data_IF_535735360879
#
_entry.id   IF_535735360879
#
_cell.length_a   1.000
_cell.length_b   1.000
_cell.length_c   1.000
_cell.angle_alpha   90.00
_cell.angle_beta   90.00
_cell.angle_gamma   90.00
#
_symmetry.space_group_name_H-M   'P 1'
#
loop_
_entity.id
_entity.type
_entity.pdbx_description
1 polymer ?
#
# COMPACT_ATOMS: atom_id res chain seq x y z
N UNK A 1 -4.14 -17.05 15.71
CA UNK A 1 -4.03 -18.00 14.29
C UNK A 1 -3.34 -16.72 13.45
N UNK A 2 -2.32 -16.84 13.41
CA UNK A 2 -1.85 -15.70 12.09
C UNK A 2 -2.40 -16.23 10.98
N UNK A 3 -3.36 -15.14 10.33
CA UNK A 3 -3.71 -15.45 8.95
C UNK A 3 -2.88 -15.99 7.61
N UNK A 4 -2.25 -17.62 7.58
CA UNK A 4 -1.64 -17.65 6.26
C UNK A 4 -1.66 -16.38 5.23
N UNK A 5 -0.63 -15.49 4.83
CA UNK A 5 -1.31 -15.60 3.34
C UNK A 5 -0.84 -16.46 2.12
N UNK A 6 -1.87 -16.65 1.84
CA UNK A 6 -1.47 -17.74 0.40
C UNK A 6 -0.96 -16.99 -1.20
N UNK A 7 0.04 -18.10 -2.03
CA UNK A 7 0.20 -17.39 -3.56
C UNK A 7 1.08 -17.84 -3.72
N UNK A 8 1.58 -17.94 -5.08
CA UNK A 8 2.98 -17.92 -5.43
C UNK A 8 3.60 -16.99 -5.53
N UNK A 9 4.96 -17.21 -5.36
CA UNK A 9 5.92 -16.00 -5.98
C UNK A 9 6.12 -16.02 -7.31
N UNK A 10 5.90 -14.62 -7.90
CA UNK A 10 6.56 -14.38 -9.29
C UNK A 10 7.63 -14.78 -9.98
N UNK A 11 8.16 -15.39 -10.83
CA UNK A 11 9.18 -15.95 -11.57
C UNK A 11 9.80 -14.62 -12.29
N UNK A 12 10.87 -14.64 -11.06
CA UNK A 12 11.95 -13.87 -11.38
C UNK A 12 13.26 -14.61 -10.68
N UNK A 13 14.20 -13.58 -11.13
CA UNK A 13 15.85 -14.42 -11.09
C UNK A 13 16.54 -13.77 -9.39
N UNK A 14 15.94 -12.60 -9.04
CA UNK A 14 16.50 -11.82 -7.97
C UNK A 14 16.78 -10.26 -8.55
N UNK A 15 16.70 -9.61 -7.51
CA UNK A 15 17.55 -8.25 -7.45
C UNK A 15 18.11 -7.84 -6.32
N UNK A 16 19.30 -6.61 -6.55
CA UNK A 16 19.98 -6.13 -5.20
C UNK A 16 19.20 -5.03 -4.77
N UNK A 17 17.44 -4.64 -5.53
CA UNK A 17 16.83 -3.70 -5.19
C UNK A 17 15.62 -4.23 -4.15
N UNK A 18 15.89 -5.58 -3.36
CA UNK A 18 14.64 -6.00 -3.02
C UNK A 18 14.68 -5.69 -1.52
N UNK A 19 14.34 -6.98 -0.60
CA UNK A 19 14.04 -6.76 1.02
C UNK A 19 15.85 -6.48 2.03
N UNK A 20 15.94 -5.73 2.52
CA UNK A 20 17.25 -5.19 3.49
C UNK A 20 16.31 -5.94 5.06
N UNK A 21 17.43 -5.67 5.48
CA UNK A 21 17.41 -6.15 7.53
C UNK A 21 16.17 -5.30 7.98
N UNK A 22 15.46 -4.23 7.43
CA UNK A 22 14.21 -3.66 7.63
C UNK A 22 12.94 -4.82 7.98
N UNK A 23 13.09 -5.41 6.71
CA UNK A 23 11.93 -6.55 6.67
C UNK A 23 12.29 -7.97 7.72
N UNK A 24 12.90 -7.59 8.09
CA UNK A 24 13.21 -8.71 9.32
C UNK A 24 12.87 -7.87 10.84
N UNK A 25 13.51 -6.71 11.20
CA UNK A 25 13.63 -6.32 12.36
C UNK A 25 12.65 -5.29 12.51
N UNK A 26 11.78 -4.62 11.51
CA UNK A 26 10.82 -3.80 11.98
C UNK A 26 9.45 -3.93 11.12
N UNK A 27 9.47 -3.86 9.54
CA UNK A 27 8.28 -4.48 9.07
C UNK A 27 8.56 -4.83 7.99
N UNK A 28 7.71 -5.61 7.01
CA UNK A 28 7.72 -5.78 5.52
C UNK A 28 6.38 -5.41 5.07
N UNK A 29 5.73 -5.07 3.96
CA UNK A 29 4.83 -5.62 3.00
C UNK A 29 4.40 -6.75 2.34
N UNK A 30 3.32 -7.01 1.66
CA UNK A 30 2.94 -8.41 0.96
C UNK A 30 1.83 -7.82 0.20
N UNK A 31 1.61 -7.88 -1.12
CA UNK A 31 0.81 -7.69 -1.89
C UNK A 31 0.47 -9.01 -2.86
N UNK A 32 -0.81 -9.34 -2.72
CA UNK A 32 -1.63 -10.71 -3.06
C UNK A 32 -2.35 -10.10 -4.64
N UNK A 33 -2.64 -10.56 -5.59
CA UNK A 33 -3.40 -10.65 -6.44
C UNK A 33 -3.81 -11.51 -7.38
N UNK A 34 -5.02 -12.24 -7.83
CA UNK A 34 -5.47 -13.26 -9.16
C UNK A 34 -5.03 -12.60 -10.27
N UNK A 35 -4.19 -13.08 -10.78
CA UNK A 35 -3.98 -12.90 -12.39
C UNK A 35 -4.63 -13.96 -13.51
N UNK A 36 -5.43 -13.40 -14.09
CA UNK A 36 -6.35 -14.86 -15.28
C UNK A 36 -4.98 -15.48 -16.06
N UNK A 37 -3.72 -14.77 -16.13
CA UNK A 37 -3.26 -15.56 -17.13
C UNK A 37 -1.57 -15.22 -17.11
N UNK A 38 -0.60 -16.00 -17.19
CA UNK A 38 0.69 -15.89 -17.10
C UNK A 38 1.41 -14.85 -17.79
N UNK A 39 2.40 -13.42 -17.18
CA UNK A 39 2.53 -12.38 -18.13
C UNK A 39 3.29 -11.66 -17.48
N UNK A 40 3.99 -10.96 -18.12
CA UNK A 40 5.19 -10.05 -17.77
C UNK A 40 4.62 -9.09 -17.10
N UNK A 41 5.60 -8.23 -16.31
CA UNK A 41 4.90 -7.02 -15.61
C UNK A 41 6.83 -6.62 -15.35
N UNK A 42 6.73 -5.10 -14.64
CA UNK A 42 7.76 -4.59 -14.14
C UNK A 42 8.01 -4.27 -12.76
N UNK A 43 8.41 -5.15 -12.29
CA UNK A 43 9.34 -5.00 -10.89
C UNK A 43 9.03 -3.22 -10.31
N UNK A 44 8.65 -2.90 -9.23
CA UNK A 44 8.71 -1.54 -8.51
C UNK A 44 10.21 -1.57 -7.86
N UNK A 45 11.29 -2.71 -8.08
CA UNK A 45 12.19 -2.49 -7.55
C UNK A 45 13.23 -2.61 -8.86
N UNK A 46 12.69 -2.72 -9.92
CA UNK A 46 13.64 -2.63 -10.88
C UNK A 46 13.18 -4.22 -11.62
N UNK A 47 13.73 -3.97 -12.47
CA UNK A 47 13.41 -5.52 -13.54
C UNK A 47 12.01 -5.69 -14.32
N UNK A 48 12.22 -7.08 -14.96
CA UNK A 48 10.73 -7.68 -15.52
C UNK A 48 10.80 -9.37 -14.52
N UNK A 49 9.14 -8.84 -14.44
CA UNK A 49 9.13 -10.10 -13.61
C UNK A 49 8.04 -11.11 -14.43
N UNK A 50 7.57 -12.25 -14.16
CA UNK A 50 6.98 -13.19 -14.74
C UNK A 50 5.84 -13.32 -13.71
N UNK A 51 4.32 -13.01 -13.83
CA UNK A 51 3.11 -13.23 -12.84
C UNK A 51 2.77 -14.59 -13.14
N UNK A 52 2.61 -15.12 -11.89
CA UNK A 52 2.08 -16.73 -12.25
C UNK A 52 0.82 -16.89 -12.62
N UNK A 53 -0.44 -17.61 -13.25
CA UNK A 53 -1.58 -17.80 -13.96
C UNK A 53 -2.52 -18.14 -12.01
N UNK A 54 -3.80 -17.10 -11.52
CA UNK A 54 -3.74 -17.72 -10.51
C UNK A 54 -3.60 -16.72 -9.39
N UNK A 55 -3.38 -17.41 -8.08
CA UNK A 55 -3.11 -16.24 -7.11
C UNK A 55 -1.44 -15.93 -6.73
N UNK A 56 -1.34 -14.76 -6.66
CA UNK A 56 0.40 -14.34 -6.63
C UNK A 56 0.85 -13.50 -5.53
N UNK A 57 1.63 -13.94 -4.82
CA UNK A 57 2.22 -13.13 -3.45
C UNK A 57 3.59 -12.55 -3.46
N UNK A 58 3.64 -11.32 -3.45
CA UNK A 58 4.81 -10.96 -3.81
C UNK A 58 5.17 -9.89 -2.23
N UNK A 59 6.11 -9.82 -1.77
CA UNK A 59 7.17 -9.60 -0.30
C UNK A 59 8.00 -8.20 -1.02
N UNK A 60 7.60 -6.59 -0.47
CA UNK A 60 8.12 -5.57 -0.77
C UNK A 60 8.87 -4.72 0.49
N UNK A 61 9.73 -4.31 0.25
CA UNK A 61 10.28 -3.11 1.46
C UNK A 61 9.09 -2.02 1.80
N UNK A 62 8.09 -1.41 1.02
CA UNK A 62 7.88 -0.34 1.25
C UNK A 62 6.26 -0.58 0.61
N UNK A 63 5.35 0.25 1.51
CA UNK A 63 4.15 0.39 1.30
C UNK A 63 3.51 1.15 -0.28
N UNK A 64 4.37 1.92 -0.19
CA UNK A 64 4.47 3.06 -1.64
C UNK A 64 4.59 2.15 -2.92
N UNK A 65 5.50 0.74 -2.59
CA UNK A 65 5.87 -0.35 -3.90
C UNK A 65 4.45 -1.36 -4.59
N UNK A 66 3.78 -1.10 -3.19
CA UNK A 66 2.48 -1.83 -3.06
C UNK A 66 1.55 -1.04 -4.01
N UNK A 67 1.24 -0.16 -3.78
CA UNK A 67 0.31 1.04 -4.43
C UNK A 67 0.88 1.39 -5.92
N UNK A 68 1.83 1.42 -6.05
CA UNK A 68 2.77 1.48 -7.12
C UNK A 68 2.44 0.35 -8.36
N UNK A 69 2.53 -1.25 -7.49
CA UNK A 69 2.51 -2.25 -8.66
C UNK A 69 0.57 -2.35 -9.03
N UNK A 70 0.18 -1.95 -7.89
CA UNK A 70 -1.23 -2.37 -7.83
C UNK A 70 -2.28 -1.13 -8.83
N UNK A 71 -1.71 -0.31 -8.68
CA UNK A 71 -2.12 1.19 -9.60
C UNK A 71 -1.85 1.56 -10.98
N UNK A 72 -0.35 1.49 -10.94
CA UNK A 72 -0.04 1.84 -12.10
C UNK A 72 0.41 0.04 -13.10
N UNK A 73 0.19 -0.88 -12.48
CA UNK A 73 0.77 -1.89 -13.39
C UNK A 73 -0.70 -2.91 -13.27
N UNK A 74 -0.99 -3.39 -11.91
CA UNK A 74 -1.94 -4.08 -12.17
C UNK A 74 -3.73 -3.37 -12.80
N UNK A 75 -3.98 -2.62 -12.27
CA UNK A 75 -5.06 -1.50 -12.51
C UNK A 75 -4.90 -1.15 -13.61
N UNK A 76 -3.97 -0.29 -13.87
CA UNK A 76 -3.92 0.59 -15.26
C UNK A 76 -3.82 -0.16 -16.57
N UNK A 77 -2.75 -1.43 -16.63
CA UNK A 77 -2.56 -1.88 -17.46
C UNK A 77 -2.88 -3.20 -17.90
N UNK A 78 -3.42 -3.92 -16.86
CA UNK A 78 -3.57 -5.62 -16.55
C UNK A 78 -5.03 -5.54 -16.21
N UNK A 79 -5.81 -4.56 -16.06
CA UNK A 79 -7.64 -4.15 -15.00
C UNK A 79 -7.74 -5.80 -14.56
N UNK A 80 -6.63 -5.99 -13.76
CA UNK A 80 -6.57 -6.96 -12.40
C UNK A 80 -6.89 -5.69 -11.08
N UNK A 81 -8.29 -5.54 -10.87
CA UNK A 81 -8.66 -4.95 -9.43
C UNK A 81 -8.51 -5.59 -8.20
N UNK A 82 -8.56 -6.61 -7.81
CA UNK A 82 -8.81 -7.67 -6.50
C UNK A 82 -7.35 -7.71 -6.07
N UNK A 83 -6.16 -6.94 -5.74
CA UNK A 83 -4.99 -6.72 -5.20
C UNK A 83 -5.53 -6.25 -3.95
N UNK A 84 -4.66 -7.17 -2.89
CA UNK A 84 -4.50 -6.87 -1.52
C UNK A 84 -3.19 -6.71 -1.06
N UNK A 85 -3.14 -5.49 -0.17
CA UNK A 85 -1.99 -5.22 0.19
C UNK A 85 -2.04 -5.35 2.34
N UNK A 86 -1.24 -5.86 2.76
CA UNK A 86 -0.31 -5.92 4.00
C UNK A 86 0.57 -5.73 4.72
N UNK A 87 0.77 -5.39 5.70
CA UNK A 87 1.68 -4.97 6.40
C UNK A 87 2.25 -6.49 7.37
N UNK A 88 3.67 -6.93 7.43
CA UNK A 88 3.95 -8.00 8.04
C UNK A 88 5.09 -7.08 9.48
N UNK A 89 4.78 -7.88 10.48
CA UNK A 89 5.31 -7.47 11.32
C UNK A 89 6.44 -8.31 11.83
N UNK A 90 7.64 -8.11 12.84
CA UNK A 90 8.56 -9.20 13.20
C UNK A 90 8.07 -10.62 13.86
N UNK A 91 7.38 -9.36 14.68
CA UNK A 91 6.92 -10.87 15.38
C UNK A 91 5.79 -11.62 14.64
N UNK A 92 5.46 -11.90 13.34
CA UNK A 92 4.44 -12.26 12.57
C UNK A 92 3.24 -12.15 12.58
N UNK A 93 2.52 -10.58 13.35
CA UNK A 93 1.43 -10.18 12.89
C UNK A 93 0.87 -9.54 11.83
N UNK A 94 -0.04 -10.18 11.02
CA UNK A 94 -0.30 -9.63 9.57
C UNK A 94 -1.62 -8.65 9.86
N UNK A 95 -1.00 -7.45 9.22
CA UNK A 95 -2.32 -6.37 9.39
C UNK A 95 -2.67 -6.25 8.00
N UNK A 96 -4.03 -6.18 7.70
CA UNK A 96 -4.61 -6.18 5.90
C UNK A 96 -4.85 -4.34 6.41
N UNK A 97 -3.98 -3.80 5.23
CA UNK A 97 -4.19 -2.19 5.10
C UNK A 97 -4.90 -2.10 3.80
N UNK A 98 -4.89 -2.68 2.93
CA UNK A 98 -5.75 -2.13 1.03
C UNK A 98 -6.25 -2.86 0.82
N UNK A 99 -7.74 -2.61 0.18
CA UNK A 99 -8.40 -2.14 0.73
C UNK A 99 -8.73 -2.14 2.05
N UNK A 100 -9.12 -1.61 2.94
CA UNK A 100 -8.94 -1.77 4.40
C UNK A 100 -10.46 -1.88 4.60
N UNK A 101 -11.48 -1.17 4.00
CA UNK A 101 -12.57 -1.06 4.19
C UNK A 101 -13.77 -2.23 2.82
N UNK A 102 -12.69 -2.55 2.31
CA UNK A 102 -12.92 -3.89 1.37
C UNK A 102 -12.98 -2.89 -0.25
N UNK A 103 -13.39 -2.00 -0.16
CA UNK A 103 -13.69 -0.75 -1.26
C UNK A 103 -12.30 0.05 -1.75
N UNK A 104 -12.10 0.24 -3.08
CA UNK A 104 -11.01 1.01 -3.45
C UNK A 104 -11.77 2.49 -2.87
N UNK A 105 -10.38 3.46 -2.31
CA UNK A 105 -10.45 4.85 -1.66
C UNK A 105 -10.98 5.76 -2.69
N UNK A 106 -10.95 5.47 -4.01
CA UNK A 106 -11.36 6.28 -4.86
C UNK A 106 -12.83 6.52 -4.85
N UNK A 107 -13.34 5.51 -4.95
CA UNK A 107 -14.87 4.98 -4.39
C UNK A 107 -15.65 5.16 -3.01
N UNK A 108 -16.47 6.22 -3.23
CA UNK A 108 -17.24 6.50 -1.64
C UNK A 108 -18.11 5.27 -1.17
N UNK A 109 -18.06 5.42 -0.23
CA UNK A 109 -18.19 4.12 0.89
C UNK A 109 -19.59 4.24 2.22
N UNK A 110 -20.53 4.09 2.45
CA UNK A 110 -20.92 4.59 3.29
C UNK A 110 -20.25 3.87 5.02
N UNK A 111 -20.57 4.64 5.92
CA UNK A 111 -19.44 4.18 6.82
C UNK A 111 -18.63 4.98 7.03
N UNK A 112 -17.49 5.64 6.00
CA UNK A 112 -16.54 6.14 6.36
C UNK A 112 -16.36 7.72 6.86
N UNK A 113 -16.00 7.59 7.78
CA UNK A 113 -16.13 8.87 8.76
C UNK A 113 -14.90 10.01 8.37
N UNK A 114 -15.31 11.48 8.39
CA UNK A 114 -14.18 12.51 7.84
C UNK A 114 -13.10 12.59 9.35
N UNK A 115 -11.55 11.81 8.36
CA UNK A 115 -10.68 12.23 8.83
C UNK A 115 -9.99 13.53 8.86
N UNK A 116 -9.68 14.38 9.75
CA UNK A 116 -8.64 15.76 9.34
C UNK A 116 -9.41 16.76 8.88
N UNK A 117 -10.68 16.66 8.61
CA UNK A 117 -11.73 17.63 7.80
C UNK A 117 -11.77 18.79 8.85
N UNK A 118 -11.31 19.90 8.74
CA UNK A 118 -11.38 21.58 9.06
C UNK A 118 -11.74 21.87 8.15
N UNK A 119 -13.54 22.58 8.54
CA UNK A 119 -14.50 23.42 8.40
C UNK A 119 -14.28 24.64 7.99
N UNK A 120 -13.33 25.12 7.16
CA UNK A 120 -12.93 26.24 6.84
C UNK A 120 -12.12 25.93 5.40
N UNK A 121 -12.06 27.69 4.70
CA UNK A 121 -11.09 27.66 3.56
C UNK A 121 -9.67 27.29 3.83
N UNK A 122 -8.48 27.66 3.15
CA UNK A 122 -7.31 27.48 3.69
C UNK A 122 -6.94 28.98 4.03
N UNK A 123 -7.42 30.02 2.68
CA UNK A 123 -7.37 31.29 3.53
C UNK A 123 -7.89 32.22 5.25
N UNK A 124 -9.01 31.01 5.20
CA UNK A 124 -8.99 31.17 6.58
C UNK A 124 -8.41 30.60 7.96
N UNK A 125 -7.17 30.04 7.74
CA UNK A 125 -6.03 29.65 8.62
C UNK A 125 -6.06 31.07 9.71
N UNK A 126 -5.51 31.28 10.78
CA UNK A 126 -5.40 32.24 11.30
C UNK A 126 -3.82 32.57 11.36
N UNK A 127 -3.22 33.48 11.14
CA UNK A 127 -1.74 34.04 10.89
C UNK A 127 -1.03 33.42 12.04
N UNK A 128 0.73 32.81 11.89
CA UNK A 128 1.17 32.01 12.86
C UNK A 128 1.38 33.50 14.11
N UNK A 129 1.64 34.17 13.50
CA UNK A 129 1.64 35.74 14.90
C UNK A 129 0.93 35.46 15.82
N UNK A 130 -0.51 35.05 15.64
CA UNK A 130 -1.14 35.40 16.85
C UNK A 130 -1.74 34.00 17.43
N UNK A 131 -0.61 32.98 17.00
CA UNK A 131 -0.67 31.44 17.84
C UNK A 131 1.10 31.60 18.36
N UNK A 132 1.52 32.79 18.38
CA UNK A 132 3.09 32.86 18.74
C UNK A 132 2.80 31.69 20.69
N UNK A 133 3.70 31.46 20.63
CA UNK A 133 4.18 30.45 21.99
C UNK A 133 3.06 29.73 22.62
N UNK A 134 2.01 29.32 21.51
CA UNK A 134 0.88 28.28 21.96
C UNK A 134 1.22 26.87 21.73
N UNK A 135 1.94 26.92 21.11
CA UNK A 135 2.40 25.26 20.94
C UNK A 135 1.37 24.30 19.37
N UNK A 136 0.44 25.78 18.96
CA UNK A 136 -0.50 24.78 18.09
C UNK A 136 0.01 25.61 16.33
N UNK A 137 -0.38 24.70 15.77
CA UNK A 137 -0.31 24.91 14.43
C UNK A 137 -0.86 25.68 13.35
N UNK A 138 -1.24 26.56 12.68
CA UNK A 138 -2.33 27.27 12.40
C UNK A 138 -3.19 26.41 11.31
N UNK A 139 -2.78 25.52 10.79
CA UNK A 139 -3.75 24.81 10.12
C UNK A 139 -4.68 23.29 11.19
N UNK A 140 -4.21 23.20 11.96
CA UNK A 140 -4.73 22.78 13.34
C UNK A 140 -5.97 23.68 13.93
N UNK A 141 -6.11 24.48 14.09
CA UNK A 141 -6.36 25.96 14.62
C UNK A 141 -7.29 26.72 14.03
#
# INVERSE_FOLDING_TARGET
MAEELTGQAPIFGGSTGGLLTKAQVEEKYAITWTSPKQQVFEMPTGGAAVMNEGDNLLYLSRKEYCIALGGQQLRAKFKINNYKIYRIFPNGEIQYLHPADGVFPEKVNKGRPYVGKVDRNIGRNPEPATLKFSSKKPFEV
#
